data_IF_179064980349
#
_entry.id   IF_179064980349
#
_cell.length_a   1.000
_cell.length_b   1.000
_cell.length_c   1.000
_cell.angle_alpha   90.00
_cell.angle_beta   90.00
_cell.angle_gamma   90.00
#
_symmetry.space_group_name_H-M   'P 1'
#
loop_
_entity.id
_entity.type
_entity.pdbx_description
1 polymer ?
#
# COMPACT_ATOMS: atom_id res chain seq x y z
N UNK A 1 -6.94 17.40 -51.37
CA UNK A 1 -5.43 16.42 -51.23
C UNK A 1 -4.71 15.86 -51.76
N UNK A 2 -4.03 15.65 -52.32
CA UNK A 2 -3.12 14.70 -53.45
C UNK A 2 -2.99 13.60 -52.48
N UNK A 3 -2.96 12.28 -52.98
CA UNK A 3 -2.54 10.62 -52.31
C UNK A 3 -1.90 10.97 -51.45
N UNK A 4 -0.63 11.44 -51.51
CA UNK A 4 0.84 11.73 -51.46
C UNK A 4 0.86 12.20 -49.45
N UNK A 5 -0.13 13.54 -49.87
CA UNK A 5 -0.28 14.08 -48.76
C UNK A 5 -1.33 13.50 -47.58
N UNK A 6 -2.02 12.77 -48.05
CA UNK A 6 -3.45 11.77 -47.48
C UNK A 6 -2.50 10.55 -46.53
N UNK A 7 -1.30 10.13 -47.57
CA UNK A 7 -0.52 8.79 -46.86
C UNK A 7 0.57 9.47 -46.00
N UNK A 8 1.16 10.59 -46.16
CA UNK A 8 1.42 11.32 -44.87
C UNK A 8 1.37 11.44 -43.69
N UNK A 9 -0.01 12.01 -43.63
CA UNK A 9 -1.27 12.59 -42.51
C UNK A 9 -1.30 11.33 -41.74
N UNK A 10 -1.56 10.07 -43.02
CA UNK A 10 -2.16 8.93 -41.93
C UNK A 10 -0.72 8.73 -41.25
N UNK A 11 0.66 8.47 -41.59
CA UNK A 11 1.58 8.15 -41.10
C UNK A 11 2.46 8.64 -39.88
N UNK A 12 1.90 10.10 -40.14
CA UNK A 12 1.90 11.30 -38.49
C UNK A 12 0.84 10.89 -37.82
N UNK A 13 -0.13 10.13 -37.80
CA UNK A 13 -1.26 10.20 -36.60
C UNK A 13 -0.68 9.00 -36.15
N UNK A 14 -0.53 7.81 -36.93
CA UNK A 14 -0.32 6.39 -36.91
C UNK A 14 0.87 6.76 -35.70
N UNK A 15 2.00 7.54 -36.11
CA UNK A 15 2.98 7.65 -35.10
C UNK A 15 2.85 8.25 -33.70
N UNK A 16 2.17 9.17 -33.48
CA UNK A 16 0.96 9.89 -32.95
C UNK A 16 0.83 9.03 -31.90
N UNK A 17 -0.13 8.57 -32.44
CA UNK A 17 -0.92 7.64 -31.83
C UNK A 17 -0.11 6.27 -30.85
N UNK A 18 1.02 5.53 -31.69
CA UNK A 18 1.63 4.52 -31.28
C UNK A 18 2.97 5.41 -29.73
N UNK A 19 3.02 6.38 -29.96
CA UNK A 19 3.58 7.04 -28.95
C UNK A 19 3.00 7.58 -27.87
N UNK A 20 1.16 7.60 -27.93
CA UNK A 20 0.58 8.07 -26.84
C UNK A 20 0.28 6.89 -26.41
N UNK A 21 -0.04 5.51 -27.29
CA UNK A 21 0.01 4.45 -26.48
C UNK A 21 0.77 3.67 -25.60
N UNK A 22 2.21 3.58 -25.32
CA UNK A 22 3.36 3.25 -24.93
C UNK A 22 3.48 4.34 -23.58
N UNK A 23 3.37 5.70 -24.21
CA UNK A 23 3.56 6.56 -22.62
C UNK A 23 2.08 6.19 -21.82
N UNK A 24 1.01 5.57 -22.23
CA UNK A 24 -0.02 5.36 -21.45
C UNK A 24 0.27 3.83 -20.69
N UNK A 25 0.61 3.11 -20.90
CA UNK A 25 1.21 1.55 -20.94
C UNK A 25 2.56 1.92 -19.54
N UNK A 26 3.19 2.95 -19.70
CA UNK A 26 4.29 3.24 -18.98
C UNK A 26 3.98 3.59 -17.85
N UNK A 27 2.59 4.67 -18.43
CA UNK A 27 2.01 5.05 -16.87
C UNK A 27 1.33 4.37 -15.98
N UNK A 28 0.10 3.90 -16.94
CA UNK A 28 0.02 2.53 -16.00
C UNK A 28 0.94 1.75 -15.16
N UNK A 29 1.51 1.21 -15.82
CA UNK A 29 2.61 0.33 -14.65
C UNK A 29 3.29 1.28 -13.51
N UNK A 30 3.65 2.81 -13.72
CA UNK A 30 4.40 3.48 -12.84
C UNK A 30 3.31 3.39 -11.95
N UNK A 31 1.88 3.98 -12.61
CA UNK A 31 0.79 3.97 -10.95
C UNK A 31 0.73 3.00 -10.26
N UNK A 32 0.88 1.72 -10.81
CA UNK A 32 0.64 0.35 -10.25
C UNK A 32 1.90 0.00 -9.18
N UNK A 33 2.93 0.47 -9.33
CA UNK A 33 4.00 0.00 -8.63
C UNK A 33 3.72 1.20 -7.49
N UNK A 34 3.72 2.51 -7.82
CA UNK A 34 3.10 3.31 -6.44
C UNK A 34 2.63 2.78 -5.93
N UNK A 35 1.11 2.72 -6.22
CA UNK A 35 0.32 1.90 -5.07
C UNK A 35 0.73 0.56 -4.53
N UNK A 36 1.41 0.05 -5.04
CA UNK A 36 2.01 -1.14 -4.30
C UNK A 36 2.66 -0.75 -3.71
N UNK A 37 3.41 -0.06 -3.56
CA UNK A 37 4.56 0.41 -3.02
C UNK A 37 3.94 0.81 -1.69
N UNK A 38 3.12 1.88 -2.24
CA UNK A 38 2.06 2.46 -0.76
C UNK A 38 1.35 1.45 0.30
N UNK A 39 0.86 0.36 -0.72
CA UNK A 39 0.44 -0.57 0.62
C UNK A 39 1.54 -1.44 1.31
N UNK A 40 2.34 -1.72 0.47
CA UNK A 40 3.48 -2.17 1.30
C UNK A 40 3.92 -1.55 2.81
N UNK A 41 4.32 -0.22 2.31
CA UNK A 41 4.24 0.59 3.59
C UNK A 41 3.51 0.82 4.44
N UNK A 42 2.49 0.63 4.30
CA UNK A 42 0.94 0.89 4.92
C UNK A 42 0.83 -0.54 5.86
N UNK A 43 1.02 -1.38 4.97
CA UNK A 43 1.63 -2.88 5.97
C UNK A 43 2.39 -2.78 6.51
N UNK A 44 3.63 -2.41 6.44
CA UNK A 44 4.63 -2.70 7.29
C UNK A 44 4.55 -1.42 8.50
N UNK A 45 3.62 -0.15 8.64
CA UNK A 45 3.30 0.55 9.33
C UNK A 45 2.68 0.21 10.61
N UNK A 46 1.65 -0.56 9.92
CA UNK A 46 0.20 -1.41 10.82
C UNK A 46 1.01 -2.23 11.83
N UNK A 47 2.38 -3.54 10.91
CA UNK A 47 3.18 -4.61 11.89
C UNK A 47 3.59 -3.76 12.78
N UNK A 48 4.51 -2.58 13.02
CA UNK A 48 5.18 -2.04 13.68
C UNK A 48 4.43 -1.46 14.64
N UNK A 49 3.23 -1.21 14.42
CA UNK A 49 2.08 -0.85 15.48
C UNK A 49 1.37 -1.66 16.32
N UNK A 50 1.80 -2.78 15.81
CA UNK A 50 1.33 -4.17 16.67
C UNK A 50 2.19 -4.90 17.58
N UNK A 51 3.53 -4.71 16.94
CA UNK A 51 4.60 -5.61 17.52
C UNK A 51 4.90 -4.16 18.95
N UNK A 52 4.44 -2.76 18.94
CA UNK A 52 5.13 -1.48 20.07
C UNK A 52 4.24 -1.99 20.71
N UNK A 53 2.94 -2.03 20.77
CA UNK A 53 2.17 -2.23 21.64
C UNK A 53 2.27 -3.57 22.16
N UNK A 54 2.38 -4.76 21.60
CA UNK A 54 3.12 -6.41 21.90
C UNK A 54 3.89 -6.13 23.13
N UNK A 55 4.81 -5.52 22.41
CA UNK A 55 6.07 -5.45 23.68
C UNK A 55 5.84 -4.34 24.86
N UNK A 56 5.11 -3.58 25.06
CA UNK A 56 4.59 -2.98 25.72
C UNK A 56 3.35 -3.41 26.71
N UNK A 57 2.81 -4.40 26.25
CA UNK A 57 2.19 -4.94 26.93
C UNK A 57 3.07 -6.49 27.53
N UNK A 58 4.12 -7.14 26.97
CA UNK A 58 5.76 -7.33 27.49
C UNK A 58 6.04 -7.15 28.13
N UNK A 59 6.34 -5.72 28.22
CA UNK A 59 6.90 -4.79 29.17
C UNK A 59 6.24 -4.68 30.28
N UNK A 60 4.89 -4.60 30.59
CA UNK A 60 3.85 -4.30 31.53
C UNK A 60 3.63 -5.51 32.49
N UNK A 61 3.65 -6.79 32.15
CA UNK A 61 3.61 -8.16 32.45
C UNK A 61 4.80 -8.68 33.31
N UNK A 62 6.06 -7.99 32.80
CA UNK A 62 7.30 -8.18 33.52
C UNK A 62 7.52 -7.26 34.67
N UNK A 63 6.78 -5.57 34.59
CA UNK A 63 7.40 -4.91 35.90
C UNK A 63 6.42 -5.07 36.59
N UNK A 64 5.35 -5.30 36.53
CA UNK A 64 4.14 -5.13 37.11
C UNK A 64 3.02 -6.74 37.19
N UNK A 65 2.89 -7.22 38.45
CA UNK A 65 2.61 -8.10 38.49
C UNK A 65 1.26 -8.31 39.61
N UNK A 66 1.14 -7.39 40.05
CA UNK A 66 0.05 -7.18 41.23
C UNK A 66 -1.12 -6.60 41.43
N UNK A 67 -1.65 -7.22 39.72
CA UNK A 67 -2.85 -6.05 39.90
C UNK A 67 -3.27 -4.69 39.64
N UNK A 68 -2.47 -4.27 40.25
CA UNK A 68 -2.23 -2.79 40.71
C UNK A 68 -2.88 -1.43 39.21
N UNK A 69 -2.41 -2.35 38.10
CA UNK A 69 -2.73 -1.57 36.91
C UNK A 69 -3.67 -2.51 35.86
N UNK A 70 -4.46 -3.45 36.47
CA UNK A 70 -5.54 -4.18 35.52
C UNK A 70 -5.73 -3.21 34.00
N UNK A 71 -6.31 -1.87 34.82
CA UNK A 71 -7.12 -1.00 33.74
C UNK A 71 -6.36 -0.50 32.52
N UNK A 72 -4.77 -0.47 33.15
CA UNK A 72 -3.87 -0.21 31.92
C UNK A 72 -3.95 -1.64 30.86
N UNK A 73 -3.78 -2.59 31.54
CA UNK A 73 -3.33 -4.07 30.88
C UNK A 73 -4.70 -3.68 30.03
N UNK A 74 -5.70 -4.24 30.24
CA UNK A 74 -7.25 -4.45 29.49
C UNK A 74 -7.32 -3.22 28.45
N UNK A 75 -6.92 -2.29 28.81
CA UNK A 75 -6.97 -0.97 27.88
C UNK A 75 -5.43 -1.37 26.56
N UNK A 76 -4.58 -1.93 26.89
CA UNK A 76 -3.44 -2.43 25.91
C UNK A 76 -3.66 -3.51 25.33
N UNK A 77 -4.78 -4.12 25.65
CA UNK A 77 -4.74 -5.37 25.43
C UNK A 77 -6.20 -5.18 24.44
N UNK A 78 -7.00 -4.51 24.50
CA UNK A 78 -8.03 -3.61 23.69
C UNK A 78 -7.47 -3.22 22.17
N UNK A 79 -5.72 -2.24 22.60
CA UNK A 79 -5.88 -1.40 21.65
C UNK A 79 -5.41 -2.48 20.98
N UNK A 80 -4.44 -3.52 20.86
CA UNK A 80 -3.57 -4.59 20.50
C UNK A 80 -4.55 -5.39 19.51
N UNK A 81 -6.22 -5.50 19.85
CA UNK A 81 -6.99 -6.57 19.31
C UNK A 81 -6.86 -5.51 17.98
N UNK A 82 -7.34 -4.22 18.41
CA UNK A 82 -7.56 -3.18 17.56
C UNK A 82 -7.01 -2.89 15.98
N UNK A 83 -5.75 -3.17 16.59
CA UNK A 83 -4.30 -2.70 15.79
C UNK A 83 -4.10 -4.33 14.76
N UNK A 84 -4.48 -5.24 15.39
CA UNK A 84 -4.66 -6.63 14.46
C UNK A 84 -6.05 -6.78 13.42
N UNK A 85 -6.71 -6.40 14.26
CA UNK A 85 -7.89 -5.93 13.09
C UNK A 85 -7.60 -4.74 12.04
N UNK A 86 -7.18 -3.59 11.92
CA UNK A 86 -6.27 -2.58 11.05
C UNK A 86 -5.29 -3.10 10.29
N UNK A 87 -4.50 -3.88 10.83
CA UNK A 87 -3.42 -4.77 9.80
C UNK A 87 -4.19 -5.74 9.43
N UNK A 88 -5.22 -6.58 9.47
CA UNK A 88 -5.76 -7.56 8.89
C UNK A 88 -6.75 -6.96 7.80
N UNK A 89 -7.07 -5.59 7.64
CA UNK A 89 -7.55 -4.53 6.57
C UNK A 89 -7.02 -4.16 5.66
N UNK A 90 -5.48 -4.44 5.81
CA UNK A 90 -4.27 -3.60 5.28
C UNK A 90 -4.50 -4.40 3.49
N UNK A 91 -4.95 -4.40 2.41
CA UNK A 91 -5.05 -4.79 1.11
C UNK A 91 -3.50 -4.49 0.55
N UNK A 92 -2.69 -4.96 0.50
CA UNK A 92 -1.36 -5.27 -0.78
C UNK A 92 -2.20 -5.66 -1.81
N UNK A 93 -1.81 -4.83 -3.32
CA UNK A 93 -2.17 -5.54 -4.24
C UNK A 93 -1.25 -6.31 -4.60
N UNK A 94 -1.82 -7.72 -5.46
CA UNK A 94 -0.63 -8.30 -5.86
C UNK A 94 -0.12 -8.33 -7.33
N UNK A 95 0.77 -8.10 -7.66
CA UNK A 95 1.25 -7.05 -8.85
C UNK A 95 1.65 -8.46 -10.28
N UNK A 96 0.25 -9.26 -10.44
CA UNK A 96 0.34 -10.22 -11.52
C UNK A 96 0.45 -9.40 -12.71
N UNK A 97 1.73 -9.48 -13.30
CA UNK A 97 2.76 -9.02 -14.74
C UNK A 97 2.34 -9.18 -16.06
#
# INVERSE_FOLDING_TARGET
MSSHQFHVSMLQEANTSGMNDRTNHYRRFLNMYMRFHEAVVAKYNAEVEVYRIAGKLELFEELFNDGIMNDVKDKLEKELALAHARLADVKVPNLDW
#
